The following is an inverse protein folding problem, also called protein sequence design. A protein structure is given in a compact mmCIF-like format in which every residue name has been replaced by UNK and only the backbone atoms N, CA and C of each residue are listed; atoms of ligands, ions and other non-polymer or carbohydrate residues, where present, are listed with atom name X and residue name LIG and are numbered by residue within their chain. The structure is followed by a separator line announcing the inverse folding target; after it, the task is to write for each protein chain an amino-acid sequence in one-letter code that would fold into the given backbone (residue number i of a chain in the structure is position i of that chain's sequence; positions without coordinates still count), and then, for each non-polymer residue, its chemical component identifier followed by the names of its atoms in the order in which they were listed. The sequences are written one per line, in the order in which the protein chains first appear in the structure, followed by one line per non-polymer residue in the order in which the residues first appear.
data_IF_716844143755
#
_entry.id   IF_716844143755
#
_cell.length_a   1.000
_cell.length_b   1.000
_cell.length_c   1.000
_cell.angle_alpha   90.00
_cell.angle_beta   90.00
_cell.angle_gamma   90.00
#
_symmetry.space_group_name_H-M   'P 1'
#
loop_
_entity.id
_entity.type
_entity.pdbx_description
1 polymer ?
#
# COMPACT_ATOMS: atom_id res chain seq x y z
N UNK A 1 -49.80 6.18 -25.43
CA UNK A 1 -50.03 5.30 -24.12
C UNK A 1 -47.89 5.30 -24.72
N UNK A 2 -47.02 5.50 -24.05
CA UNK A 2 -45.86 5.67 -24.06
C UNK A 2 -44.88 3.99 -24.30
N UNK A 3 -44.20 3.40 -24.76
CA UNK A 3 -43.42 2.51 -24.50
C UNK A 3 -42.18 3.09 -24.03
N UNK A 4 -41.45 2.09 -22.82
CA UNK A 4 -40.53 3.21 -22.16
C UNK A 4 -39.13 1.99 -22.53
N UNK A 5 -38.15 2.99 -23.39
CA UNK A 5 -37.06 2.96 -24.06
C UNK A 5 -36.12 1.57 -23.22
N UNK A 6 -35.73 0.72 -23.95
CA UNK A 6 -34.99 -0.23 -23.30
C UNK A 6 -33.67 0.31 -23.07
N UNK A 7 -33.23 0.93 -22.14
CA UNK A 7 -31.79 1.19 -21.70
C UNK A 7 -30.56 -0.43 -22.04
N UNK A 8 -29.82 0.32 -23.08
CA UNK A 8 -28.75 -1.05 -22.97
C UNK A 8 -27.82 -0.62 -21.66
N UNK A 9 -27.91 -1.38 -21.17
CA UNK A 9 -26.84 -1.76 -20.04
C UNK A 9 -25.46 -1.47 -20.37
N UNK A 10 -24.60 -0.22 -20.36
CA UNK A 10 -23.55 0.32 -20.81
C UNK A 10 -22.56 -0.47 -19.52
N UNK A 11 -22.94 -1.37 -18.89
CA UNK A 11 -22.06 -1.97 -17.77
C UNK A 11 -21.84 -3.20 -18.89
N UNK A 12 -20.89 -2.68 -19.62
CA UNK A 12 -19.57 -3.38 -19.85
C UNK A 12 -18.73 -3.44 -19.05
N UNK A 13 -19.07 -4.04 -17.75
CA UNK A 13 -17.89 -4.82 -16.93
C UNK A 13 -16.88 -4.77 -18.28
N UNK A 14 -15.98 -4.83 -18.02
CA UNK A 14 -14.64 -4.89 -18.90
C UNK A 14 -14.35 -6.49 -18.13
N UNK A 15 -14.81 -7.28 -18.61
CA UNK A 15 -14.69 -8.94 -18.31
C UNK A 15 -12.78 -8.72 -18.72
N UNK A 16 -11.94 -8.79 -17.58
CA UNK A 16 -10.82 -9.19 -17.68
C UNK A 16 -10.24 -10.39 -18.46
N UNK A 17 -10.47 -10.23 -19.50
CA UNK A 17 -10.42 -11.79 -20.45
C UNK A 17 -9.11 -12.06 -20.01
N UNK A 18 -9.49 -13.43 -18.80
CA UNK A 18 -8.40 -13.99 -18.35
C UNK A 18 -7.14 -14.01 -19.08
N UNK A 19 -6.21 -13.55 -18.82
CA UNK A 19 -5.45 -13.41 -19.71
C UNK A 19 -4.31 -15.06 -19.35
N UNK A 20 -4.14 -15.90 -20.37
CA UNK A 20 -3.21 -16.69 -20.69
C UNK A 20 -1.50 -16.95 -20.07
N UNK A 21 -1.48 -15.46 -19.56
CA UNK A 21 -0.03 -15.68 -18.76
C UNK A 21 -0.50 -14.88 -17.34
N UNK A 22 0.08 -15.21 -16.52
CA UNK A 22 -0.23 -14.65 -15.19
C UNK A 22 1.49 -14.58 -15.05
N UNK A 23 1.62 -12.96 -13.83
CA UNK A 23 3.06 -13.60 -12.93
C UNK A 23 2.98 -14.22 -11.96
N UNK A 24 4.20 -14.55 -11.58
CA UNK A 24 4.46 -15.14 -11.13
C UNK A 24 4.55 -14.97 -9.29
N UNK A 25 3.51 -15.68 -8.26
CA UNK A 25 3.78 -15.08 -7.15
C UNK A 25 5.27 -14.68 -6.20
N UNK A 26 5.45 -13.97 -5.38
CA UNK A 26 6.95 -13.34 -5.17
C UNK A 26 7.28 -14.32 -3.89
N UNK A 27 6.87 -15.43 -3.79
CA UNK A 27 7.19 -16.46 -3.39
C UNK A 27 7.58 -17.72 -3.95
N UNK A 28 7.80 -17.69 -5.51
CA UNK A 28 7.88 -18.63 -6.45
C UNK A 28 9.44 -17.86 -7.71
N UNK A 29 9.73 -16.66 -7.24
CA UNK A 29 11.11 -16.23 -7.40
C UNK A 29 11.97 -16.30 -6.39
N UNK A 30 13.32 -16.55 -6.25
CA UNK A 30 14.49 -16.90 -5.70
C UNK A 30 15.39 -15.44 -6.34
N UNK A 31 15.65 -14.12 -6.06
CA UNK A 31 16.55 -14.02 -6.43
C UNK A 31 18.28 -14.42 -6.32
N UNK A 32 18.71 -14.51 -7.22
CA UNK A 32 20.41 -14.76 -7.01
C UNK A 32 21.33 -13.48 -5.95
N UNK A 33 22.64 -13.93 -5.67
CA UNK A 33 23.44 -13.29 -5.43
C UNK A 33 23.60 -12.34 -6.93
N UNK A 34 23.90 -10.40 -6.62
CA UNK A 34 23.93 -9.85 -7.49
C UNK A 34 22.76 -8.49 -6.64
N UNK A 35 22.80 -7.09 -7.82
CA UNK A 35 22.23 -5.93 -7.21
C UNK A 35 20.93 -5.87 -6.68
N UNK A 36 20.19 -6.75 -7.22
CA UNK A 36 18.69 -7.11 -6.99
C UNK A 36 18.51 -7.20 -5.41
N UNK A 37 18.93 -8.24 -4.92
CA UNK A 37 19.19 -8.90 -3.90
C UNK A 37 19.51 -7.81 -2.98
N UNK A 38 21.09 -7.30 -3.44
CA UNK A 38 21.50 -6.25 -2.28
C UNK A 38 20.19 -5.26 -2.01
N UNK A 39 19.38 -4.70 -3.37
CA UNK A 39 18.78 -3.45 -2.49
C UNK A 39 17.69 -3.88 -2.12
N UNK A 40 17.57 -5.60 -2.31
CA UNK A 40 15.85 -5.73 -1.36
C UNK A 40 16.62 -5.77 0.72
N UNK A 41 17.55 -6.47 0.48
CA UNK A 41 18.21 -6.51 1.61
C UNK A 41 18.53 -5.50 2.09
N UNK A 42 19.17 -4.07 1.66
CA UNK A 42 18.60 -2.89 1.95
C UNK A 42 17.39 -2.07 2.44
N UNK A 43 16.66 -2.09 1.24
CA UNK A 43 15.09 -1.95 1.54
C UNK A 43 14.50 -2.67 2.95
N UNK A 44 14.79 -4.03 3.09
CA UNK A 44 14.50 -4.96 4.48
C UNK A 44 14.68 -4.17 5.57
N UNK A 45 16.61 -3.76 5.62
CA UNK A 45 17.12 -3.11 6.90
C UNK A 45 16.77 -1.98 6.88
N UNK A 46 16.22 -1.07 5.90
CA UNK A 46 15.61 0.61 6.32
C UNK A 46 14.19 -0.12 7.02
N UNK A 47 13.19 -0.19 6.02
CA UNK A 47 12.26 -1.03 6.88
C UNK A 47 12.13 -1.17 8.48
N UNK A 48 12.52 -2.10 9.03
CA UNK A 48 13.18 -2.67 10.27
C UNK A 48 13.76 -1.49 11.35
N UNK A 49 14.37 -0.40 10.68
CA UNK A 49 14.60 0.44 11.65
C UNK A 49 13.86 1.54 11.72
N UNK A 50 12.43 2.05 10.71
CA UNK A 50 11.48 2.58 11.18
C UNK A 50 11.01 2.19 12.33
N UNK A 51 10.34 2.86 13.79
CA UNK A 51 9.79 2.69 14.69
C UNK A 51 8.67 2.99 14.79
N UNK A 52 7.56 2.03 15.33
CA UNK A 52 6.40 1.72 14.74
C UNK A 52 5.88 2.95 15.00
N UNK A 53 5.63 3.03 16.51
CA UNK A 53 4.99 3.75 17.50
C UNK A 53 4.71 5.21 16.84
N UNK A 54 5.84 5.96 16.15
CA UNK A 54 5.82 6.76 15.76
C UNK A 54 5.39 7.20 14.68
N UNK A 55 5.42 5.59 13.71
CA UNK A 55 4.33 5.79 12.33
C UNK A 55 3.02 5.55 12.93
N UNK A 56 2.69 5.52 14.09
CA UNK A 56 1.07 5.50 14.63
C UNK A 56 0.56 6.33 15.57
N UNK A 57 1.34 7.56 15.84
CA UNK A 57 1.50 8.31 16.53
C UNK A 57 -0.42 9.19 15.90
N UNK A 58 0.05 9.32 14.93
CA UNK A 58 -1.21 10.17 14.29
C UNK A 58 -2.43 9.46 14.30
N UNK A 59 -2.28 7.95 14.17
CA UNK A 59 -3.83 7.20 14.29
C UNK A 59 -4.24 7.65 15.11
N UNK A 60 -3.53 7.42 16.41
CA UNK A 60 -4.12 7.06 17.78
C UNK A 60 -4.29 8.31 18.05
N UNK A 61 -3.79 9.35 18.06
CA UNK A 61 -4.42 10.82 18.31
C UNK A 61 -6.22 11.20 17.48
N UNK A 62 -6.12 10.00 16.18
CA UNK A 62 -7.12 10.82 15.89
C UNK A 62 -8.64 9.56 16.22
N UNK A 63 -7.91 8.79 16.89
CA UNK A 63 -8.76 7.50 17.79
C UNK A 63 -9.46 7.73 18.70
N UNK A 64 -8.66 9.10 19.55
CA UNK A 64 -8.50 9.61 21.09
C UNK A 64 -7.88 9.41 21.80
N UNK A 65 -6.69 8.03 21.32
CA UNK A 65 -5.64 7.85 22.53
C UNK A 65 -4.67 8.42 22.31
N UNK A 66 -3.90 8.73 23.59
CA UNK A 66 -2.60 8.93 23.70
C UNK A 66 -1.46 8.35 22.77
N UNK A 67 -1.13 9.35 21.45
CA UNK A 67 0.50 8.43 21.08
C UNK A 67 1.58 7.60 21.76
N UNK A 68 2.00 6.76 21.68
CA UNK A 68 3.15 6.34 22.55
C UNK A 68 4.50 7.19 22.54
N UNK A 69 4.46 7.55 20.91
CA UNK A 69 5.98 7.97 20.08
C UNK A 69 5.70 9.37 19.44
N UNK A 70 6.79 10.47 19.13
CA UNK A 70 6.43 11.49 18.81
C UNK A 70 6.32 11.13 17.15
N UNK A 71 5.63 12.24 16.58
CA UNK A 71 5.38 12.04 15.69
C UNK A 71 6.96 12.51 14.23
N UNK A 72 6.68 11.37 13.45
CA UNK A 72 7.71 11.37 12.17
C UNK A 72 8.05 12.99 11.87
N UNK A 73 9.18 13.81 11.61
CA UNK A 73 9.16 15.09 11.07
C UNK A 73 8.81 14.89 9.66
N UNK A 74 9.56 15.96 8.76
CA UNK A 74 8.87 16.05 7.30
C UNK A 74 7.29 15.80 6.96
N UNK A 75 7.14 15.38 5.99
CA UNK A 75 5.74 15.44 5.83
C UNK A 75 4.85 14.72 6.54
N UNK A 76 5.31 13.88 7.60
CA UNK A 76 4.18 13.43 8.41
C UNK A 76 3.93 14.48 9.28
N UNK A 77 4.85 15.24 9.82
CA UNK A 77 4.01 16.61 10.26
C UNK A 77 3.11 17.67 9.31
N UNK A 78 3.20 17.70 8.27
CA UNK A 78 2.86 18.98 7.11
C UNK A 78 1.69 18.45 6.64
N UNK A 79 0.68 17.47 6.77
CA UNK A 79 -0.85 17.51 6.43
C UNK A 79 -1.15 16.12 5.63
N UNK A 80 0.07 15.74 5.42
CA UNK A 80 -0.13 14.23 4.82
C UNK A 80 0.23 12.91 6.15
N UNK A 81 0.11 13.19 6.97
CA UNK A 81 -0.11 12.54 7.91
C UNK A 81 -0.68 10.93 7.67
N UNK A 82 0.60 9.80 8.24
CA UNK A 82 -0.06 8.32 8.16
C UNK A 82 0.48 8.06 6.35
N UNK A 83 0.47 8.38 5.51
CA UNK A 83 0.46 7.73 4.36
C UNK A 83 2.02 6.88 4.41
N UNK A 84 3.03 7.46 5.29
CA UNK A 84 3.72 6.67 5.44
C UNK A 84 3.79 5.08 6.02
N UNK A 85 2.27 5.29 6.71
CA UNK A 85 2.55 4.02 7.65
C UNK A 85 1.68 2.72 6.41
N UNK A 86 0.71 3.39 5.68
CA UNK A 86 0.31 2.79 4.47
C UNK A 86 1.36 2.16 3.78
N UNK A 87 1.96 2.81 3.24
CA UNK A 87 3.94 2.23 2.80
C UNK A 87 4.18 1.37 3.17
N UNK A 88 4.19 1.52 4.49
CA UNK A 88 5.38 0.53 5.38
C UNK A 88 4.47 -0.89 5.43
N UNK A 89 3.36 -0.91 5.93
CA UNK A 89 2.48 -2.16 5.49
C UNK A 89 2.61 -2.53 4.32
N UNK A 90 2.34 -1.93 3.48
CA UNK A 90 2.55 -3.03 2.38
C UNK A 90 4.18 -3.32 1.21
N UNK A 91 5.30 -2.78 2.15
CA UNK A 91 6.50 -2.69 1.88
C UNK A 91 7.25 -4.27 2.09
#
# INVERSE_FOLDING_TARGET
MNQPARAVNTQARREKAASKISPFNLDQVRLLDGEFKRATELNKTYLLRLEPDRLLAWFRKEAGLESKAPVYGGWESRGIAGHTLGHYLSA
#
